data_IF_594272539534
#
_entry.id   IF_594272539534
#
_cell.length_a   1.000
_cell.length_b   1.000
_cell.length_c   1.000
_cell.angle_alpha   90.00
_cell.angle_beta   90.00
_cell.angle_gamma   90.00
#
_symmetry.space_group_name_H-M   'P 1'
#
loop_
_entity.id
_entity.type
_entity.pdbx_description
1 polymer ?
#
# COMPACT_ATOMS: atom_id res chain seq x y z
N UNK A 1 -6.77 -18.13 -1.49
CA UNK A 1 -5.50 -18.27 -1.02
C UNK A 1 -4.62 -18.26 -1.85
N UNK A 2 -4.43 -18.30 -3.14
CA UNK A 2 -2.97 -18.97 -3.83
C UNK A 2 -2.14 -17.22 -4.11
N UNK A 3 -2.35 -16.72 -3.98
CA UNK A 3 -1.73 -15.01 -3.94
C UNK A 3 -0.97 -14.86 -2.88
N UNK A 4 -1.68 -15.43 -1.63
CA UNK A 4 -1.37 -15.03 -0.25
C UNK A 4 -0.36 -16.32 0.08
N UNK A 5 -0.10 -17.22 -0.62
CA UNK A 5 0.29 -18.57 -0.76
C UNK A 5 1.65 -18.29 -0.96
N UNK A 6 1.77 -17.73 -2.39
CA UNK A 6 2.98 -17.39 -3.08
C UNK A 6 3.59 -16.68 -2.60
N UNK A 7 3.03 -15.15 -2.19
CA UNK A 7 3.60 -14.48 -1.04
C UNK A 7 4.09 -14.77 0.01
N UNK A 8 3.41 -16.23 1.34
CA UNK A 8 4.08 -16.60 1.86
C UNK A 8 5.31 -17.40 1.68
N UNK A 9 4.99 -18.30 0.47
CA UNK A 9 6.48 -18.91 -0.17
C UNK A 9 7.64 -17.78 -0.97
N UNK A 10 7.37 -16.88 -0.60
CA UNK A 10 8.06 -15.73 -1.30
C UNK A 10 8.79 -16.20 -2.64
N UNK A 11 7.52 -16.54 -3.13
CA UNK A 11 7.70 -16.63 -5.10
C UNK A 11 7.66 -15.47 -5.34
N UNK A 12 9.02 -14.31 -5.13
CA UNK A 12 8.48 -13.00 -5.88
C UNK A 12 9.02 -12.65 -7.13
N UNK A 13 8.94 -13.60 -8.61
CA UNK A 13 9.16 -13.67 -9.63
C UNK A 13 8.43 -12.31 -10.03
N UNK A 14 6.97 -12.39 -9.79
CA UNK A 14 6.44 -10.88 -10.27
C UNK A 14 6.30 -9.86 -9.47
N UNK A 15 7.00 -9.84 -7.92
CA UNK A 15 6.74 -8.39 -7.16
C UNK A 15 6.82 -7.26 -7.66
N UNK A 16 8.03 -6.75 -8.81
CA UNK A 16 8.42 -5.65 -9.24
C UNK A 16 6.80 -4.99 -9.72
N UNK A 17 6.00 -5.70 -10.24
CA UNK A 17 4.68 -5.52 -10.74
C UNK A 17 3.88 -4.38 -9.44
N UNK A 18 3.99 -5.39 -8.19
CA UNK A 18 3.35 -4.98 -7.05
C UNK A 18 4.07 -4.34 -6.44
N UNK A 19 5.41 -3.83 -6.72
CA UNK A 19 6.27 -2.94 -6.13
C UNK A 19 6.21 -1.53 -6.66
N UNK A 20 5.03 -1.13 -7.95
CA UNK A 20 4.87 0.18 -8.21
C UNK A 20 3.52 0.65 -7.64
N UNK A 21 3.48 2.18 -7.90
CA UNK A 21 2.56 2.77 -7.33
C UNK A 21 2.16 4.15 -8.08
N UNK A 22 0.88 4.46 -8.07
CA UNK A 22 0.23 5.85 -8.91
C UNK A 22 0.49 6.46 -7.74
N UNK A 23 1.53 7.69 -7.87
CA UNK A 23 1.24 9.19 -6.86
C UNK A 23 0.28 9.82 -7.24
N UNK A 24 -0.79 10.16 -6.41
CA UNK A 24 -2.04 11.19 -6.70
C UNK A 24 -1.93 12.20 -5.78
N UNK A 25 -1.79 13.72 -6.12
CA UNK A 25 -1.71 14.81 -5.82
C UNK A 25 -3.13 15.60 -5.17
N UNK A 26 -3.38 14.94 -4.03
CA UNK A 26 -4.17 15.41 -3.87
C UNK A 26 -4.25 17.16 -2.68
N UNK A 27 -5.07 18.22 -3.47
CA UNK A 27 -5.40 19.74 -2.93
C UNK A 27 -5.62 19.71 -1.23
N UNK A 28 -4.81 20.38 -0.73
CA UNK A 28 -5.07 20.75 0.66
C UNK A 28 -6.20 21.62 1.01
N UNK A 29 -5.96 22.80 0.32
CA UNK A 29 -7.21 23.71 0.31
C UNK A 29 -7.78 23.45 -0.94
N UNK A 30 -8.29 25.04 -1.23
CA UNK A 30 -8.71 25.36 -2.44
C UNK A 30 -7.63 26.74 -3.02
N UNK A 31 -7.24 27.17 -4.11
CA UNK A 31 -6.37 27.50 -4.98
C UNK A 31 -5.11 26.93 -4.36
N UNK A 32 -4.90 25.67 -4.19
CA UNK A 32 -3.42 25.48 -4.53
C UNK A 32 -2.94 25.69 -6.33
N UNK A 33 -1.65 26.18 -6.06
CA UNK A 33 -0.73 26.10 -6.53
C UNK A 33 0.78 25.80 -6.82
N UNK A 34 1.25 25.55 -5.54
CA UNK A 34 2.39 25.11 -5.46
C UNK A 34 2.61 23.36 -4.95
N UNK A 35 3.77 23.02 -5.45
CA UNK A 35 3.34 21.23 -4.70
C UNK A 35 3.15 21.13 -3.44
N UNK A 36 3.78 22.04 -2.70
CA UNK A 36 3.72 21.85 -1.48
C UNK A 36 2.09 21.98 -0.50
N UNK A 37 1.36 22.72 -1.45
CA UNK A 37 -0.29 22.55 -1.48
C UNK A 37 -1.11 21.56 -1.47
N UNK A 38 -0.11 20.07 -2.00
CA UNK A 38 -0.66 19.19 -2.15
C UNK A 38 -0.08 18.07 -1.50
N UNK A 39 -1.16 17.05 -0.68
CA UNK A 39 -0.65 16.06 -0.13
C UNK A 39 -0.51 14.80 -0.87
N UNK A 40 0.53 13.81 -1.25
CA UNK A 40 0.69 12.98 -1.92
C UNK A 40 -0.09 11.82 -1.62
N UNK A 41 -0.54 10.94 -2.50
CA UNK A 41 -0.72 9.54 -1.77
C UNK A 41 -0.86 8.54 -2.60
N UNK A 42 -0.01 7.30 -1.62
CA UNK A 42 0.27 6.36 -2.63
C UNK A 42 -0.98 5.43 -3.31
N UNK A 43 -1.30 4.82 -4.56
CA UNK A 43 -2.57 4.12 -4.95
C UNK A 43 -1.55 3.22 -5.11
N UNK A 44 -1.38 2.36 -4.29
CA UNK A 44 -0.54 0.65 -5.00
C UNK A 44 -1.66 -0.54 -5.32
N UNK A 45 -1.15 -1.45 -5.60
CA UNK A 45 -2.36 -2.34 -5.93
C UNK A 45 -3.31 -3.05 -4.49
N UNK A 46 -4.13 -3.45 -5.15
CA UNK A 46 -5.47 -4.09 -4.05
C UNK A 46 -4.51 -5.19 -3.65
N UNK A 47 -3.67 -6.00 -4.17
CA UNK A 47 -2.91 -7.17 -3.49
C UNK A 47 -1.99 -6.76 -2.63
N UNK A 48 -1.20 -6.02 -2.77
CA UNK A 48 -0.78 -5.76 -1.49
C UNK A 48 -1.71 -4.98 -0.30
N UNK A 49 -2.68 -4.16 -0.80
CA UNK A 49 -3.18 -3.96 0.46
C UNK A 49 -3.90 -4.76 1.17
N UNK A 50 -4.29 -5.86 0.64
CA UNK A 50 -4.90 -7.19 1.46
C UNK A 50 -3.75 -7.49 1.80
N UNK A 51 -2.44 -7.98 1.08
CA UNK A 51 -1.76 -8.59 2.41
C UNK A 51 -1.24 -7.69 3.39
N UNK A 52 -1.17 -6.20 3.48
CA UNK A 52 -0.93 -5.61 4.73
C UNK A 52 -2.17 -5.44 5.52
N UNK A 53 -3.29 -5.45 4.92
CA UNK A 53 -4.65 -5.64 6.25
C UNK A 53 -4.22 -7.16 6.81
N UNK A 54 -3.80 -8.38 6.19
CA UNK A 54 -4.02 -9.54 6.86
C UNK A 54 -3.01 -9.33 7.88
N UNK A 55 -1.39 -8.57 7.30
CA UNK A 55 -0.58 -8.42 8.19
C UNK A 55 -0.89 -7.54 9.52
N UNK A 56 -1.85 -6.57 9.16
CA UNK A 56 -2.06 -5.58 10.52
C UNK A 56 -2.84 -6.09 11.44
N UNK A 57 -3.89 -6.95 10.80
CA UNK A 57 -4.40 -7.75 11.81
C UNK A 57 -3.87 -8.90 12.58
N UNK A 58 -3.41 -8.96 12.00
CA UNK A 58 -2.08 -10.51 13.00
C UNK A 58 -1.29 -9.71 14.27
N UNK A 59 -0.86 -8.56 13.32
CA UNK A 59 0.00 -7.36 14.51
C UNK A 59 -0.61 -6.89 15.52
N UNK A 60 -1.91 -6.67 15.35
CA UNK A 60 -2.51 -5.78 16.42
C UNK A 60 -3.29 -7.30 17.31
N UNK A 61 -3.20 -8.65 17.23
CA UNK A 61 -3.22 -8.78 17.84
C UNK A 61 -2.03 -9.96 18.96
N UNK A 62 -0.69 -9.24 18.49
CA UNK A 62 0.31 -9.68 19.25
C UNK A 62 0.92 -8.42 20.06
N UNK A 63 0.63 -7.38 19.72
CA UNK A 63 1.23 -6.04 19.91
C UNK A 63 0.54 -5.27 21.12
N UNK A 64 0.68 -5.45 22.28
CA UNK A 64 -0.30 -5.09 23.74
C UNK A 64 0.21 -3.65 23.83
N UNK A 65 -0.65 -2.61 23.20
CA UNK A 65 -0.96 -1.69 23.28
C UNK A 65 -1.26 -1.25 24.93
#
# INVERSE_FOLDING_TARGET
MAAFNQFYNLVGRNFGALNTVVVALLPNKGGAASVSDYRPISLIHSIAKLISKVLSLRLASVIHT
#
